data_IF_769858485477
#
_entry.id   IF_769858485477
#
_cell.length_a   1.000
_cell.length_b   1.000
_cell.length_c   1.000
_cell.angle_alpha   90.00
_cell.angle_beta   90.00
_cell.angle_gamma   90.00
#
_symmetry.space_group_name_H-M   'P 1'
#
loop_
_entity.id
_entity.type
_entity.pdbx_description
1 polymer ?
#
# COMPACT_ATOMS: atom_id res chain seq x y z
N UNK A 1 -1.84 -14.41 5.36
CA UNK A 1 -2.90 -13.66 6.00
C UNK A 1 -2.58 -13.00 7.42
N UNK A 2 -2.06 -11.92 7.85
CA UNK A 2 -1.35 -11.57 9.12
C UNK A 2 -2.35 -10.79 9.67
N UNK A 3 -3.55 -10.40 8.97
CA UNK A 3 -4.81 -9.39 9.76
C UNK A 3 -5.11 -9.69 10.88
N UNK A 4 -5.08 -11.36 11.38
CA UNK A 4 -5.70 -11.76 12.51
C UNK A 4 -4.60 -11.13 13.62
N UNK A 5 -3.55 -11.19 13.39
CA UNK A 5 -2.31 -10.92 14.43
C UNK A 5 -2.02 -9.36 14.88
N UNK A 6 -2.47 -8.68 13.97
CA UNK A 6 -3.50 -7.41 14.03
C UNK A 6 -4.58 -6.58 15.16
N UNK A 7 -5.72 -7.59 14.66
CA UNK A 7 -6.39 -7.23 15.17
C UNK A 7 -6.29 -8.00 16.87
N UNK A 8 -5.93 -8.98 17.01
CA UNK A 8 -5.74 -9.30 18.54
C UNK A 8 -4.91 -8.71 19.24
N UNK A 9 -3.66 -7.96 18.89
CA UNK A 9 -3.00 -7.42 19.43
C UNK A 9 -3.47 -5.59 19.60
N UNK A 10 -4.46 -5.41 18.66
CA UNK A 10 -4.54 -4.01 18.87
C UNK A 10 -3.98 -2.87 18.07
N UNK A 11 -3.10 -3.75 17.44
CA UNK A 11 -1.99 -2.61 16.65
C UNK A 11 -2.10 -3.11 14.73
N UNK A 12 -1.92 -1.55 14.66
CA UNK A 12 -2.05 -1.36 12.66
C UNK A 12 -0.91 -2.52 12.46
N UNK A 13 -2.05 -3.24 10.89
CA UNK A 13 -1.02 -4.12 9.89
C UNK A 13 0.67 -3.64 10.03
N UNK A 14 0.46 -2.12 9.54
CA UNK A 14 1.95 -1.46 9.25
C UNK A 14 2.93 -2.04 10.57
N UNK A 15 2.25 -1.66 11.93
CA UNK A 15 2.91 -1.85 13.25
C UNK A 15 3.70 -3.42 13.52
N UNK A 16 2.30 -4.25 12.84
CA UNK A 16 2.90 -6.13 13.09
C UNK A 16 3.97 -6.67 12.17
N UNK A 17 3.72 -5.78 10.88
CA UNK A 17 4.98 -5.87 9.66
C UNK A 17 6.33 -5.91 10.10
N UNK A 18 6.46 -4.51 10.87
CA UNK A 18 7.62 -3.93 11.04
C UNK A 18 8.24 -4.82 11.97
N UNK A 19 6.97 -4.95 13.03
CA UNK A 19 8.01 -5.97 14.08
C UNK A 19 8.59 -7.28 13.59
N UNK A 20 7.54 -7.77 12.31
CA UNK A 20 8.42 -9.18 11.94
C UNK A 20 9.20 -8.79 10.86
N UNK A 21 9.28 -7.41 10.61
CA UNK A 21 11.12 -7.79 9.47
C UNK A 21 12.31 -7.16 10.21
N UNK A 22 12.18 -6.65 11.73
CA UNK A 22 12.43 -6.93 12.81
C UNK A 22 13.53 -7.96 13.23
N UNK A 23 12.19 -8.92 13.39
CA UNK A 23 12.35 -10.19 13.72
C UNK A 23 13.68 -11.03 12.59
N UNK A 24 12.93 -10.75 11.16
CA UNK A 24 13.59 -11.39 9.98
C UNK A 24 14.83 -10.90 9.75
N UNK A 25 15.19 -9.58 10.46
CA UNK A 25 16.32 -9.39 10.02
C UNK A 25 17.34 -9.89 11.13
N UNK A 26 16.87 -9.77 12.21
CA UNK A 26 17.66 -10.60 13.41
C UNK A 26 17.66 -12.11 13.74
N UNK A 27 17.43 -12.11 12.24
CA UNK A 27 17.86 -13.81 11.86
C UNK A 27 18.68 -14.06 10.59
N UNK A 28 19.06 -13.01 10.55
CA UNK A 28 20.29 -12.58 9.61
C UNK A 28 19.46 -12.71 7.88
N UNK A 29 18.44 -12.96 7.79
CA UNK A 29 17.76 -12.72 6.04
C UNK A 29 17.55 -11.47 5.72
N UNK A 30 18.12 -10.86 4.78
CA UNK A 30 17.46 -9.77 3.73
C UNK A 30 15.73 -9.44 3.29
N UNK A 31 14.93 -8.50 4.17
CA UNK A 31 13.57 -8.16 3.23
C UNK A 31 13.82 -7.25 2.67
N UNK A 32 13.98 -8.30 1.26
CA UNK A 32 13.29 -7.62 0.50
C UNK A 32 11.98 -6.50 0.74
N UNK A 33 12.17 -4.89 0.55
CA UNK A 33 11.48 -4.39 1.00
C UNK A 33 10.29 -4.26 -0.36
N UNK A 34 9.40 -4.78 -0.46
CA UNK A 34 8.55 -5.23 -1.23
C UNK A 34 7.39 -4.01 -1.25
N UNK A 35 6.71 -3.00 -1.41
CA UNK A 35 5.85 -2.36 -1.08
C UNK A 35 4.28 -2.86 -0.50
N UNK A 36 3.83 -3.08 0.95
CA UNK A 36 2.81 -3.86 1.21
C UNK A 36 1.81 -4.18 0.43
N UNK A 37 1.47 -5.16 0.37
CA UNK A 37 0.36 -5.70 -0.56
C UNK A 37 -1.01 -4.51 -0.57
N UNK A 38 -1.51 -3.65 0.81
CA UNK A 38 -2.27 -3.00 1.45
C UNK A 38 -1.74 -1.83 0.37
N UNK A 39 -0.58 -1.08 0.42
CA UNK A 39 -0.10 0.10 -0.25
C UNK A 39 -0.42 -0.60 -1.53
N UNK A 40 -0.09 -1.47 -1.88
CA UNK A 40 -0.06 -1.81 -3.62
C UNK A 40 -1.64 -1.78 -4.05
N UNK A 41 -2.88 -2.17 -3.19
CA UNK A 41 -3.92 -2.50 -3.38
C UNK A 41 -4.41 -0.97 -3.05
N UNK A 42 -3.81 0.07 -2.42
CA UNK A 42 -4.21 1.53 -2.28
C UNK A 42 -4.03 2.10 -3.60
N UNK A 43 -2.94 2.01 -3.93
CA UNK A 43 -2.39 2.56 -5.04
C UNK A 43 -3.46 2.00 -6.40
N UNK A 44 -3.30 0.94 -6.05
CA UNK A 44 -4.40 0.00 -7.40
C UNK A 44 -5.56 0.95 -7.58
N UNK A 45 -6.29 0.87 -6.45
CA UNK A 45 -7.98 1.66 -6.40
C UNK A 45 -7.60 3.09 -6.11
N UNK A 46 -6.46 4.02 -6.00
CA UNK A 46 -6.40 5.42 -6.32
C UNK A 46 -6.15 5.64 -8.11
N UNK A 47 -5.72 4.83 -8.47
CA UNK A 47 -5.41 4.72 -10.06
C UNK A 47 -6.61 5.02 -10.79
N UNK A 48 -7.51 3.58 -10.21
CA UNK A 48 -8.49 3.59 -10.79
C UNK A 48 -9.80 4.92 -10.77
N UNK A 49 -9.57 4.97 -9.55
CA UNK A 49 -10.29 6.27 -9.07
C UNK A 49 -10.32 7.57 -10.16
N UNK A 50 -8.68 7.87 -10.08
CA UNK A 50 -8.30 9.16 -11.31
C UNK A 50 -8.71 8.69 -12.55
N UNK A 51 -9.08 7.67 -13.24
CA UNK A 51 -9.26 7.02 -14.66
C UNK A 51 -11.28 7.74 -14.44
N UNK A 52 -11.72 6.72 -13.62
CA UNK A 52 -13.20 7.08 -13.12
C UNK A 52 -13.39 8.70 -13.46
N UNK A 53 -12.47 9.31 -12.91
CA UNK A 53 -12.59 10.64 -12.87
C UNK A 53 -12.44 11.19 -13.67
N UNK A 54 -11.30 11.17 -14.79
CA UNK A 54 -10.58 11.50 -16.09
C UNK A 54 -12.19 10.95 -17.38
N UNK A 55 -12.80 10.04 -16.85
CA UNK A 55 -13.55 9.27 -17.80
C UNK A 55 -15.05 9.80 -17.79
N UNK A 56 -15.18 10.85 -16.38
CA UNK A 56 -16.34 11.08 -16.08
C UNK A 56 -15.99 12.83 -16.29
N UNK A 57 -15.08 13.12 -16.86
CA UNK A 57 -14.51 14.67 -17.23
C UNK A 57 -14.77 15.86 -16.34
N UNK A 58 -14.31 15.06 -14.92
CA UNK A 58 -14.28 16.29 -14.09
C UNK A 58 -12.53 16.16 -13.79
N UNK A 59 -11.65 15.68 -14.21
CA UNK A 59 -10.61 16.19 -14.47
C UNK A 59 -9.36 16.11 -15.95
N UNK A 60 -9.20 17.37 -16.09
CA UNK A 60 -8.29 16.86 -17.16
C UNK A 60 -7.22 15.72 -17.69
N UNK A 61 -6.73 15.70 -18.73
CA UNK A 61 -6.04 14.60 -19.43
C UNK A 61 -4.77 15.08 -18.69
N UNK A 62 -4.35 16.08 -18.58
CA UNK A 62 -2.86 16.66 -17.97
C UNK A 62 -2.91 16.81 -16.38
N UNK A 63 -4.03 16.77 -15.52
CA UNK A 63 -4.23 16.39 -13.94
C UNK A 63 -4.07 15.06 -13.57
N UNK A 64 -4.95 14.04 -14.75
CA UNK A 64 -5.06 12.62 -14.61
C UNK A 64 -3.14 11.97 -14.40
N UNK A 65 -2.76 12.70 -15.51
CA UNK A 65 -1.35 12.31 -15.90
C UNK A 65 -0.50 13.05 -14.29
N UNK A 66 -0.67 13.80 -13.82
CA UNK A 66 0.27 14.20 -12.76
C UNK A 66 -0.04 13.58 -11.61
N UNK A 67 -1.37 13.13 -11.33
CA UNK A 67 -1.66 12.52 -10.90
C UNK A 67 -1.50 10.75 -11.02
N UNK A 68 -1.25 10.49 -11.39
CA UNK A 68 -0.61 8.79 -11.47
C UNK A 68 0.77 8.78 -11.70
N UNK A 69 1.60 9.78 -12.01
CA UNK A 69 2.62 10.04 -11.89
C UNK A 69 3.67 9.94 -10.28
N UNK A 70 2.87 9.98 -9.14
CA UNK A 70 2.91 10.66 -8.06
C UNK A 70 3.03 9.28 -7.54
#
# INVERSE_FOLDING_TARGET
KLNWVGDELDISYPTVRGRLHDVIRALGFDVIDEPPAETRQRTVVQRQTVLDDLAAGKITPADAIALLQS
#
